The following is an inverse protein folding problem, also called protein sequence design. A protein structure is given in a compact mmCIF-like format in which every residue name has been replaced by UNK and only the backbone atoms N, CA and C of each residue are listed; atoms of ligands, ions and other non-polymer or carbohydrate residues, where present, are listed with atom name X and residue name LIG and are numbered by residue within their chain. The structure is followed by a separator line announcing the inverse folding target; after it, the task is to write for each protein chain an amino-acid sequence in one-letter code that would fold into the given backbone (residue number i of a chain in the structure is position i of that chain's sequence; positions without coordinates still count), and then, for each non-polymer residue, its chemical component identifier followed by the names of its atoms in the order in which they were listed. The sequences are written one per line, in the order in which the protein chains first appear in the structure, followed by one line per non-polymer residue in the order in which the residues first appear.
data_IF_812608393693
#
_entry.id   IF_812608393693
#
_cell.length_a   1.000
_cell.length_b   1.000
_cell.length_c   1.000
_cell.angle_alpha   90.00
_cell.angle_beta   90.00
_cell.angle_gamma   90.00
#
_symmetry.space_group_name_H-M   'P 1'
#
loop_
_entity.id
_entity.type
_entity.pdbx_description
1 polymer ?
#
# COMPACT_ATOMS: atom_id res chain seq x y z
N UNK A 1 -3.44 -5.10 -13.61
CA UNK A 1 -2.32 -4.99 -13.77
C UNK A 1 -2.21 -3.29 -14.39
N UNK A 2 -1.34 -2.25 -14.52
CA UNK A 2 -1.37 -0.77 -14.52
C UNK A 2 -0.74 -1.61 -16.25
N UNK A 3 -1.16 -0.98 -17.65
CA UNK A 3 -0.39 -0.63 -18.93
C UNK A 3 1.16 0.22 -18.69
N UNK A 4 1.01 0.86 -18.04
CA UNK A 4 2.05 1.85 -17.70
C UNK A 4 3.47 0.30 -17.28
N UNK A 5 2.67 -0.37 -15.98
CA UNK A 5 3.98 -0.65 -15.91
C UNK A 5 4.47 -2.28 -16.74
N UNK A 6 3.40 -2.79 -17.61
CA UNK A 6 3.83 -3.40 -18.35
C UNK A 6 4.58 -3.41 -19.51
N UNK A 7 4.49 -1.95 -19.75
CA UNK A 7 5.21 -1.64 -20.65
C UNK A 7 6.59 -1.26 -20.06
N UNK A 8 6.79 -0.76 -19.39
CA UNK A 8 8.19 -0.70 -18.00
C UNK A 8 8.92 -1.91 -17.76
N UNK A 9 8.62 -3.13 -17.81
CA UNK A 9 8.55 -4.60 -17.32
C UNK A 9 9.09 -4.78 -18.58
N UNK A 10 8.65 -4.80 -19.96
CA UNK A 10 9.05 -4.97 -21.38
C UNK A 10 10.23 -4.47 -21.46
N UNK A 11 10.42 -3.18 -21.14
CA UNK A 11 11.64 -2.19 -21.59
C UNK A 11 12.77 -3.09 -20.59
N UNK A 12 12.52 -3.46 -19.18
CA UNK A 12 13.60 -3.56 -18.29
C UNK A 12 13.87 -5.38 -18.36
N UNK A 13 13.04 -6.43 -19.29
CA UNK A 13 13.32 -7.21 -19.43
C UNK A 13 14.33 -7.69 -21.04
N UNK A 14 14.72 -6.47 -21.76
CA UNK A 14 15.27 -6.58 -22.78
C UNK A 14 17.30 -6.79 -22.23
N UNK A 15 18.26 -7.24 -23.02
CA UNK A 15 18.99 -6.90 -22.70
C UNK A 15 20.35 -5.79 -22.35
N UNK A 16 20.69 -5.35 -21.38
CA UNK A 16 21.27 -3.94 -21.92
C UNK A 16 22.30 -3.78 -22.68
N UNK A 17 22.16 -2.75 -23.56
CA UNK A 17 22.32 -2.73 -24.70
C UNK A 17 21.51 -2.62 -25.76
N UNK A 18 20.56 -3.45 -26.02
CA UNK A 18 19.30 -3.88 -26.84
C UNK A 18 18.46 -2.86 -27.35
N UNK A 19 18.46 -2.37 -28.37
CA UNK A 19 18.04 -0.84 -28.85
C UNK A 19 16.45 -1.23 -29.01
N UNK A 20 15.93 -0.50 -28.38
CA UNK A 20 14.03 -0.27 -28.31
C UNK A 20 14.07 1.55 -28.49
N UNK A 21 12.72 1.12 -29.05
CA UNK A 21 11.66 3.00 -29.51
C UNK A 21 10.52 2.51 -28.42
N UNK A 22 10.68 3.77 -27.31
CA UNK A 22 9.81 3.59 -26.80
C UNK A 22 7.96 4.46 -27.50
N UNK A 23 8.31 4.87 -28.85
CA UNK A 23 7.12 5.17 -29.79
C UNK A 23 6.14 3.63 -29.36
N UNK A 24 7.15 2.48 -30.44
CA UNK A 24 6.67 0.92 -30.54
C UNK A 24 5.90 0.62 -29.14
N UNK A 25 6.79 0.72 -28.03
CA UNK A 25 5.81 -0.32 -26.89
C UNK A 25 4.84 0.63 -26.44
N UNK A 26 4.99 2.19 -26.44
CA UNK A 26 3.63 2.89 -26.05
C UNK A 26 2.65 2.39 -26.94
N UNK A 27 2.96 2.67 -28.27
CA UNK A 27 1.49 2.01 -29.53
C UNK A 27 1.13 0.89 -28.77
N UNK A 28 2.21 -0.40 -28.97
CA UNK A 28 1.59 -1.62 -28.34
C UNK A 28 0.51 -1.91 -26.96
N UNK A 29 1.15 -0.92 -25.90
CA UNK A 29 0.50 -1.03 -24.90
C UNK A 29 -0.72 0.45 -24.67
N UNK A 30 -0.98 1.09 -25.60
CA UNK A 30 -1.87 1.69 -25.77
C UNK A 30 -1.61 3.14 -24.85
N UNK A 31 -0.13 3.26 -24.78
CA UNK A 31 0.49 4.30 -23.33
C UNK A 31 0.05 5.27 -24.15
N UNK A 32 0.68 6.42 -23.26
CA UNK A 32 1.31 7.89 -23.97
C UNK A 32 3.03 7.75 -23.41
N UNK A 33 3.84 8.42 -25.00
CA UNK A 33 4.95 7.77 -24.86
C UNK A 33 6.18 8.45 -23.84
N UNK A 34 5.87 9.67 -23.70
CA UNK A 34 6.29 10.91 -22.74
C UNK A 34 6.27 10.36 -21.68
N UNK A 35 4.65 9.91 -21.09
CA UNK A 35 4.54 9.33 -19.91
C UNK A 35 4.92 7.83 -19.55
N UNK A 36 5.42 7.11 -20.57
CA UNK A 36 6.07 5.69 -20.64
C UNK A 36 7.65 6.30 -20.48
N UNK A 37 8.34 7.01 -21.03
CA UNK A 37 9.35 7.81 -20.98
C UNK A 37 9.93 8.28 -19.49
N UNK A 38 8.95 8.67 -18.92
CA UNK A 38 10.18 9.61 -17.94
C UNK A 38 9.48 8.64 -16.82
N UNK A 39 8.38 7.95 -16.98
CA UNK A 39 8.63 6.83 -15.82
C UNK A 39 9.39 5.68 -15.94
N UNK A 40 9.83 5.24 -17.06
CA UNK A 40 11.24 4.33 -16.98
C UNK A 40 12.22 4.63 -16.58
N UNK A 41 12.71 6.63 -16.89
CA UNK A 41 14.06 6.99 -16.31
C UNK A 41 13.68 7.26 -14.91
N UNK A 42 12.80 6.75 -14.16
CA UNK A 42 12.43 7.35 -12.93
C UNK A 42 12.24 9.18 -12.63
N UNK A 43 11.88 9.75 -13.77
CA UNK A 43 11.92 11.11 -13.53
C UNK A 43 11.00 11.85 -12.75
N UNK A 44 9.92 10.51 -12.68
CA UNK A 44 8.65 10.96 -12.02
C UNK A 44 8.01 9.61 -11.18
N UNK A 45 8.05 9.66 -9.82
CA UNK A 45 7.62 8.70 -9.17
C UNK A 45 6.26 8.80 -9.26
N UNK A 46 5.65 7.44 -9.40
CA UNK A 46 3.85 7.44 -8.95
C UNK A 46 3.21 8.43 -8.36
N UNK A 47 2.26 9.24 -8.20
CA UNK A 47 1.76 10.12 -7.82
C UNK A 47 0.81 9.41 -6.41
N UNK A 48 0.58 8.12 -6.84
CA UNK A 48 0.09 7.66 -5.52
C UNK A 48 1.13 7.22 -4.36
N UNK A 49 2.93 7.12 -5.18
CA UNK A 49 3.52 6.84 -4.18
C UNK A 49 3.68 8.48 -3.17
N UNK A 50 4.15 8.86 -4.07
CA UNK A 50 4.26 10.59 -3.82
C UNK A 50 2.89 11.26 -2.87
N UNK A 51 2.00 10.67 -2.87
CA UNK A 51 0.68 11.26 -1.92
C UNK A 51 0.43 10.49 -0.73
N UNK A 52 0.95 9.56 -0.90
CA UNK A 52 0.82 8.21 0.31
C UNK A 52 1.37 9.02 1.46
N UNK A 53 0.16 8.68 2.74
CA UNK A 53 0.91 9.33 4.34
C UNK A 53 1.60 8.65 4.96
N UNK A 54 1.85 7.44 4.30
CA UNK A 54 3.23 6.66 4.72
C UNK A 54 3.90 6.60 3.52
N UNK A 55 4.97 6.43 3.62
CA UNK A 55 6.07 5.80 2.78
C UNK A 55 6.17 4.29 2.37
N UNK A 56 6.15 3.57 1.01
CA UNK A 56 6.25 2.45 1.01
C UNK A 56 6.57 1.50 1.93
N UNK A 57 7.98 1.79 1.92
CA UNK A 57 8.83 0.47 3.06
C UNK A 57 8.38 1.01 4.19
N UNK A 58 7.87 2.03 5.11
CA UNK A 58 7.27 1.74 6.31
C UNK A 58 6.44 1.36 6.23
N UNK A 59 4.99 1.26 5.35
CA UNK A 59 3.77 0.50 5.09
C UNK A 59 4.09 -0.60 4.59
N UNK A 60 5.59 -1.52 4.23
CA UNK A 60 5.57 -2.46 4.50
C UNK A 60 6.18 -3.14 5.49
N UNK A 61 6.80 -2.46 6.54
CA UNK A 61 6.88 -3.10 7.66
C UNK A 61 5.61 -3.05 8.55
N UNK A 62 5.04 -2.30 8.32
CA UNK A 62 3.50 -2.46 8.82
C UNK A 62 2.74 -3.52 8.71
N UNK A 63 3.09 -3.95 7.51
CA UNK A 63 2.25 -5.33 6.68
C UNK A 63 2.90 -6.56 7.34
N UNK A 64 4.57 -6.68 7.50
CA UNK A 64 5.16 -7.42 8.28
C UNK A 64 4.74 -7.65 10.02
N UNK A 65 4.51 -6.38 10.24
CA UNK A 65 4.43 -6.32 11.45
C UNK A 65 2.81 -7.30 12.01
N UNK A 66 1.70 -6.53 11.44
CA UNK A 66 0.66 -6.92 11.56
C UNK A 66 0.22 -8.66 11.15
N UNK A 67 1.19 -9.43 10.55
CA UNK A 67 1.18 -10.42 9.70
C UNK A 67 1.73 -11.40 10.98
N UNK A 68 2.69 -11.15 11.52
CA UNK A 68 3.19 -11.35 12.92
C UNK A 68 2.02 -11.57 13.79
N UNK A 69 1.59 -10.39 14.19
CA UNK A 69 0.58 -10.57 15.00
C UNK A 69 -0.52 -11.52 14.77
N UNK A 70 -1.07 -11.56 13.61
CA UNK A 70 -2.30 -12.61 12.98
C UNK A 70 -1.57 -13.55 13.42
N UNK A 71 -0.63 -14.16 12.97
CA UNK A 71 -0.21 -15.34 13.40
C UNK A 71 0.04 -16.04 14.82
N UNK A 72 0.73 -14.99 15.77
CA UNK A 72 0.62 -14.96 17.23
C UNK A 72 -0.96 -15.20 17.54
N UNK A 73 -2.28 -15.31 16.99
CA UNK A 73 -3.66 -15.35 16.80
C UNK A 73 -4.32 -13.72 17.89
N UNK A 74 -3.58 -12.80 17.40
CA UNK A 74 -3.65 -11.79 18.00
C UNK A 74 -4.38 -10.21 16.41
N UNK A 75 -5.07 -10.58 16.27
CA UNK A 75 -5.36 -9.31 15.17
C UNK A 75 -5.40 -8.24 15.63
N UNK A 76 -4.43 -7.36 15.00
CA UNK A 76 -4.77 -5.94 15.33
C UNK A 76 -5.89 -5.44 14.93
N UNK A 77 -6.75 -4.31 15.82
CA UNK A 77 -8.18 -3.77 15.38
C UNK A 77 -7.70 -2.53 14.93
N UNK A 78 -8.61 -2.03 14.52
CA UNK A 78 -8.53 -0.97 13.02
C UNK A 78 -7.42 0.48 14.17
N UNK A 79 -8.18 0.74 15.13
CA UNK A 79 -7.68 2.16 16.26
C UNK A 79 -5.93 1.25 16.26
N UNK A 80 -5.50 -0.04 16.55
CA UNK A 80 -4.35 -0.32 16.96
C UNK A 80 -3.22 -0.04 15.84
N UNK A 81 -4.27 -0.71 14.58
CA UNK A 81 -3.46 -0.02 13.58
C UNK A 81 -3.15 1.43 13.21
N UNK A 82 -3.92 2.32 13.49
CA UNK A 82 -4.08 3.86 12.95
C UNK A 82 -2.84 4.15 13.97
N UNK A 83 -2.96 3.76 15.69
CA UNK A 83 -2.13 4.22 16.47
C UNK A 83 -0.39 4.01 16.23
N UNK A 84 -0.66 3.08 15.46
CA UNK A 84 0.94 2.46 14.72
C UNK A 84 1.22 3.38 13.52
N UNK A 85 0.72 3.28 12.77
CA UNK A 85 0.35 4.36 11.37
C UNK A 85 0.70 5.39 12.15
N UNK A 86 0.50 6.29 12.83
CA UNK A 86 0.48 7.38 13.32
C UNK A 86 1.76 7.64 13.97
N UNK A 87 2.49 6.68 14.46
CA UNK A 87 3.73 6.32 15.11
C UNK A 87 4.52 6.74 14.13
N UNK A 88 4.51 5.28 12.82
CA UNK A 88 5.51 5.57 12.18
C UNK A 88 5.81 6.82 11.43
N UNK A 89 4.33 7.66 11.03
CA UNK A 89 4.24 8.60 10.32
C UNK A 89 4.73 9.86 10.69
N UNK A 90 5.14 9.88 12.23
CA UNK A 90 5.41 11.00 12.65
C UNK A 90 3.90 12.35 13.05
N UNK A 91 2.86 11.76 12.98
CA UNK A 91 1.77 12.14 12.60
C UNK A 91 0.67 11.78 12.92
N UNK A 92 -0.75 11.98 13.51
CA UNK A 92 -1.91 11.54 13.27
C UNK A 92 -2.59 10.92 12.04
N UNK A 93 -2.93 9.73 11.62
CA UNK A 93 -3.35 9.55 10.58
C UNK A 93 -5.57 9.24 11.08
N UNK A 94 -5.56 9.33 9.58
CA UNK A 94 -7.09 9.26 10.14
C UNK A 94 -7.59 7.64 9.94
N UNK A 95 -8.78 7.96 10.04
CA UNK A 95 -9.37 6.59 10.06
C UNK A 95 -10.08 6.75 8.49
N UNK A 96 -10.26 7.35 7.81
CA UNK A 96 -10.05 7.26 6.29
C UNK A 96 -8.83 6.43 5.59
N UNK A 97 -7.61 7.09 6.10
CA UNK A 97 -6.61 6.40 5.98
C UNK A 97 -6.46 4.98 6.43
N UNK A 98 -6.95 4.13 7.43
CA UNK A 98 -7.07 2.91 7.62
C UNK A 98 -8.23 2.08 6.89
N UNK A 99 -8.66 2.83 6.37
CA UNK A 99 -10.03 1.91 5.62
C UNK A 99 -9.61 2.23 4.26
N UNK A 100 -8.41 2.85 3.70
CA UNK A 100 -7.66 2.52 2.64
C UNK A 100 -6.43 1.49 2.55
N UNK A 101 -5.93 1.53 3.76
CA UNK A 101 -4.81 0.83 4.02
C UNK A 101 -5.37 -0.66 3.91
N UNK A 102 -6.84 -1.29 4.75
CA UNK A 102 -7.43 -2.03 4.82
C UNK A 102 -7.41 -2.98 3.25
N UNK A 103 -8.26 -1.55 2.49
CA UNK A 103 -8.82 -1.86 0.67
C UNK A 103 -7.48 -2.38 -0.24
N UNK A 104 -6.34 -2.18 0.66
CA UNK A 104 -5.22 -2.10 -0.19
C UNK A 104 -4.37 -3.65 0.02
N UNK A 105 -4.65 -3.92 1.42
CA UNK A 105 -4.19 -5.35 2.05
C UNK A 105 -5.14 -6.35 2.50
N UNK A 106 -6.05 -6.60 1.41
CA UNK A 106 -7.55 -7.32 1.95
C UNK A 106 -6.94 -8.83 2.32
N UNK A 107 -5.71 -9.47 2.19
CA UNK A 107 -5.42 -10.74 2.57
C UNK A 107 -4.58 -10.30 3.79
N UNK A 108 -3.80 -9.81 4.44
CA UNK A 108 -3.35 -9.59 5.73
C UNK A 108 -4.08 -9.19 7.08
N UNK A 109 -5.54 -9.23 7.16
CA UNK A 109 -6.17 -8.51 8.61
C UNK A 109 -8.03 -9.02 8.21
N UNK A 110 -8.20 -10.25 7.52
CA UNK A 110 -9.53 -10.57 7.74
C UNK A 110 -9.16 -11.56 8.71
N UNK A 111 -9.52 -11.36 9.99
CA UNK A 111 -9.95 -11.94 10.87
C UNK A 111 -11.77 -11.41 11.06
N UNK A 112 -12.65 -12.30 10.99
CA UNK A 112 -14.04 -12.08 10.75
C UNK A 112 -14.29 -11.50 12.40
N UNK A 113 -13.28 -11.31 13.46
CA UNK A 113 -13.67 -11.55 14.82
C UNK A 113 -13.62 -10.09 15.21
N UNK A 114 -13.50 -8.82 14.60
CA UNK A 114 -12.72 -7.61 15.02
C UNK A 114 -13.86 -6.50 15.33
N UNK A 115 -15.16 -6.95 14.78
CA UNK A 115 -16.66 -5.64 15.44
C UNK A 115 -17.10 -6.10 16.46
N UNK A 116 -17.23 -7.62 17.08
CA UNK A 116 -17.87 -8.15 18.01
C UNK A 116 -16.82 -7.46 19.45
N UNK A 117 -15.45 -8.27 19.52
CA UNK A 117 -14.42 -8.30 20.34
C UNK A 117 -13.80 -6.71 20.58
N UNK A 118 -14.38 -5.72 19.53
CA UNK A 118 -14.45 -4.41 20.03
C UNK A 118 -15.25 -3.96 20.57
N UNK A 119 -16.56 -3.70 20.41
CA UNK A 119 -17.23 -3.93 21.15
C UNK A 119 -17.71 -4.43 22.65
N UNK A 120 -17.11 -5.20 22.75
CA UNK A 120 -16.67 -5.72 24.55
C UNK A 120 -16.16 -4.82 25.20
N UNK A 121 -15.12 -4.64 24.27
CA UNK A 121 -13.92 -4.06 25.20
C UNK A 121 -14.23 -2.64 25.59
N UNK A 122 -14.64 -1.69 24.56
CA UNK A 122 -15.09 -0.48 24.90
C UNK A 122 -16.12 -0.37 25.78
N UNK A 123 -17.10 -1.21 26.06
CA UNK A 123 -18.42 -1.64 26.64
C UNK A 123 -17.53 -2.08 28.50
N UNK A 124 -16.28 -2.73 28.31
CA UNK A 124 -15.36 -3.32 29.66
C UNK A 124 -14.94 -1.91 30.05
N UNK A 125 -14.56 -0.91 29.21
CA UNK A 125 -13.89 0.39 30.13
C UNK A 125 -14.69 1.69 30.58
N UNK A 126 -15.82 1.27 29.92
CA UNK A 126 -16.83 2.31 30.06
C UNK A 126 -17.88 2.13 31.50
N UNK A 127 -17.50 0.89 31.60
CA UNK A 127 -18.32 0.23 32.61
C UNK A 127 -17.07 0.52 34.74
N UNK A 128 -16.44 0.99 34.15
CA UNK A 128 -16.10 2.02 35.60
C UNK A 128 -16.64 3.44 35.77
N UNK A 129 -17.38 3.38 35.93
CA UNK A 129 -18.61 4.53 36.59
C UNK A 129 -19.76 4.76 38.12
#
# INVERSE_FOLDING_TARGET
MNSIQEAIAEIESRDPGEQFSYQQIAKKYSVNRVTLMRRHKHETEDYSVRNQSLHPEREAELVRYIKTLTEQRLPPTRTIIQQFASQLAGKPVSESWVDRYLRRHPNHLISRSGKAMAKERTKADSGAK
#
